data_IF_342795531382
#
_entry.id   IF_342795531382
#
_cell.length_a   1.000
_cell.length_b   1.000
_cell.length_c   1.000
_cell.angle_alpha   90.00
_cell.angle_beta   90.00
_cell.angle_gamma   90.00
#
_symmetry.space_group_name_H-M   'P 1'
#
loop_
_entity.id
_entity.type
_entity.pdbx_description
1 polymer ?
#
# COMPACT_ATOMS: atom_id res chain seq x y z
N UNK A 1 -21.91 -0.95 18.99
CA UNK A 1 -22.88 -0.73 18.08
C UNK A 1 -22.88 1.00 18.27
N UNK A 2 -22.55 1.23 16.78
CA UNK A 2 -23.01 3.00 16.50
C UNK A 2 -24.48 3.24 16.52
N UNK A 3 -24.64 4.22 16.77
CA UNK A 3 -26.16 5.00 16.70
C UNK A 3 -26.55 5.15 15.64
N UNK A 4 -27.60 5.34 14.87
CA UNK A 4 -28.16 5.77 13.66
C UNK A 4 -27.69 7.32 13.70
N UNK A 5 -27.86 8.32 14.53
CA UNK A 5 -26.84 9.65 14.57
C UNK A 5 -25.83 9.61 14.42
N UNK A 6 -24.82 8.83 14.74
CA UNK A 6 -23.14 9.15 14.89
C UNK A 6 -23.28 8.53 13.39
N UNK A 7 -23.44 6.95 12.42
CA UNK A 7 -23.54 6.74 11.09
C UNK A 7 -23.75 8.16 10.34
N UNK A 8 -24.77 9.14 10.35
CA UNK A 8 -24.89 10.01 9.89
C UNK A 8 -24.04 11.10 9.83
N UNK A 9 -23.52 11.29 10.99
CA UNK A 9 -22.38 12.42 11.29
C UNK A 9 -21.12 11.61 10.85
N UNK A 10 -20.73 10.47 11.06
CA UNK A 10 -19.60 9.90 10.08
C UNK A 10 -19.66 10.09 8.52
N UNK A 11 -21.07 9.79 7.80
CA UNK A 11 -21.23 10.43 6.67
C UNK A 11 -20.76 11.59 6.45
N UNK A 12 -21.45 12.53 6.72
CA UNK A 12 -21.48 13.67 6.58
C UNK A 12 -20.25 14.18 7.02
N UNK A 13 -19.44 14.17 7.98
CA UNK A 13 -18.02 14.32 8.12
C UNK A 13 -17.04 13.83 6.78
N UNK A 14 -17.48 12.42 6.37
CA UNK A 14 -16.38 11.86 5.27
C UNK A 14 -16.89 12.95 4.04
N UNK A 15 -17.99 13.20 3.54
CA UNK A 15 -18.24 14.17 3.04
C UNK A 15 -17.57 15.06 2.76
N UNK A 16 -17.41 16.25 4.12
CA UNK A 16 -16.76 17.34 4.22
C UNK A 16 -14.84 17.13 4.14
N UNK A 17 -14.73 16.32 4.84
CA UNK A 17 -13.40 15.54 4.50
C UNK A 17 -12.58 14.75 3.54
N UNK A 18 -13.94 14.62 2.57
CA UNK A 18 -13.16 14.27 1.38
C UNK A 18 -13.87 15.96 -0.21
N UNK A 19 -13.89 16.99 0.39
CA UNK A 19 -14.45 17.48 -0.37
C UNK A 19 -15.66 17.96 -1.50
N UNK A 20 -16.31 16.56 -0.79
CA UNK A 20 -17.90 16.46 -1.78
C UNK A 20 -18.67 17.64 -0.80
N UNK A 21 -18.95 17.93 0.39
CA UNK A 21 -19.40 19.03 0.85
C UNK A 21 -18.13 20.59 1.35
N UNK A 22 -18.27 21.38 0.22
CA UNK A 22 -17.64 22.09 0.15
C UNK A 22 -17.55 23.19 1.52
N UNK A 23 -16.29 23.38 1.90
CA UNK A 23 -16.50 24.88 3.05
C UNK A 23 -17.16 26.16 2.70
N UNK A 24 -17.60 26.81 3.71
CA UNK A 24 -18.81 27.88 3.19
C UNK A 24 -19.63 27.88 2.29
N UNK A 25 -20.19 26.03 1.76
CA UNK A 25 -21.42 25.75 1.16
C UNK A 25 -22.41 25.09 2.15
N UNK A 26 -23.74 25.01 1.37
CA UNK A 26 -24.67 24.38 2.76
C UNK A 26 -24.55 23.13 2.01
N UNK A 27 -25.12 22.72 3.17
CA UNK A 27 -24.99 21.03 3.30
C UNK A 27 -26.75 20.94 2.60
N UNK A 28 -27.38 19.03 2.41
CA UNK A 28 -28.74 19.43 1.79
C UNK A 28 -29.53 19.62 3.46
N UNK A 29 -30.62 20.03 3.24
CA UNK A 29 -31.55 20.56 4.58
C UNK A 29 -32.13 19.40 5.07
N UNK A 30 -32.62 19.67 6.43
CA UNK A 30 -32.94 18.30 7.36
C UNK A 30 -34.10 17.56 6.75
N UNK A 31 -35.03 18.29 6.04
CA UNK A 31 -35.99 17.14 5.61
C UNK A 31 -35.30 16.85 3.93
N UNK A 32 -34.73 17.00 3.40
CA UNK A 32 -33.92 15.93 2.34
C UNK A 32 -33.02 15.01 3.19
N UNK A 33 -31.94 15.17 3.98
CA UNK A 33 -31.53 14.42 4.96
C UNK A 33 -31.88 13.09 5.43
N UNK A 34 -33.51 13.80 6.03
CA UNK A 34 -34.35 12.56 6.64
C UNK A 34 -34.67 11.78 5.51
N UNK A 35 -34.98 12.04 4.20
CA UNK A 35 -35.22 10.84 3.17
C UNK A 35 -34.17 10.19 2.73
N UNK A 36 -33.17 10.84 2.41
CA UNK A 36 -31.89 9.91 2.01
C UNK A 36 -31.35 8.82 3.30
N UNK A 37 -31.19 9.60 4.20
CA UNK A 37 -31.32 8.40 5.42
C UNK A 37 -32.10 7.60 5.81
N UNK A 38 -33.61 7.66 5.70
CA UNK A 38 -34.44 7.19 6.11
C UNK A 38 -35.02 7.21 7.21
N UNK A 39 -33.97 8.18 8.05
CA UNK A 39 -34.47 8.02 9.87
C UNK A 39 -35.57 9.11 10.49
N UNK A 40 -35.12 9.38 11.50
CA UNK A 40 -36.44 10.27 11.81
C UNK A 40 -35.61 11.93 12.33
N UNK A 41 -36.14 12.99 11.90
CA UNK A 41 -35.94 14.52 11.80
C UNK A 41 -35.22 14.74 13.37
N UNK A 42 -35.43 14.14 14.34
CA UNK A 42 -34.69 14.32 15.64
C UNK A 42 -32.87 13.45 15.29
N UNK A 43 -33.07 12.53 14.68
CA UNK A 43 -32.02 11.36 14.44
C UNK A 43 -30.97 12.75 13.51
N UNK A 44 -31.51 13.17 12.57
CA UNK A 44 -30.43 13.83 11.89
C UNK A 44 -30.05 15.33 12.57
N UNK A 45 -30.66 15.76 13.47
CA UNK A 45 -30.73 17.15 14.39
C UNK A 45 -29.42 16.90 15.28
N UNK A 46 -29.27 15.45 15.96
CA UNK A 46 -28.59 14.95 16.95
C UNK A 46 -27.23 14.73 15.90
N UNK A 47 -27.47 14.38 14.42
CA UNK A 47 -25.74 14.33 13.81
C UNK A 47 -25.64 15.42 13.59
N UNK A 48 -26.14 16.40 13.09
CA UNK A 48 -26.04 18.10 12.72
C UNK A 48 -25.35 18.78 14.18
N UNK A 49 -25.47 18.30 15.43
CA UNK A 49 -25.40 18.73 16.38
C UNK A 49 -23.75 18.81 16.89
N UNK A 50 -24.09 17.36 16.95
CA UNK A 50 -22.49 16.74 17.07
C UNK A 50 -21.42 17.37 15.93
N UNK A 51 -21.65 17.55 14.23
CA UNK A 51 -20.81 18.06 13.48
C UNK A 51 -20.72 19.74 14.13
N UNK A 52 -21.86 20.11 14.09
CA UNK A 52 -21.59 22.03 14.63
C UNK A 52 -20.62 21.79 15.90
N UNK A 53 -20.68 20.81 17.06
CA UNK A 53 -19.95 20.90 18.11
C UNK A 53 -18.69 20.61 17.85
N UNK A 54 -18.19 19.48 17.04
CA UNK A 54 -16.81 19.11 16.65
C UNK A 54 -16.22 20.27 15.31
N UNK A 55 -17.02 21.34 14.87
CA UNK A 55 -16.88 22.31 14.28
C UNK A 55 -16.69 21.91 12.42
N UNK A 56 -16.97 20.69 12.73
CA UNK A 56 -17.00 20.53 10.73
C UNK A 56 -18.72 21.35 10.27
N UNK A 57 -19.38 21.73 10.88
CA UNK A 57 -20.67 23.00 10.53
C UNK A 57 -20.77 23.99 11.16
N UNK A 58 -21.37 24.54 10.80
CA UNK A 58 -21.84 25.97 11.40
C UNK A 58 -23.72 26.03 11.14
N UNK A 59 -24.50 26.55 11.86
CA UNK A 59 -25.88 27.16 11.52
C UNK A 59 -26.18 28.52 11.65
N UNK A 60 -26.70 28.94 10.53
CA UNK A 60 -26.63 30.16 10.19
C UNK A 60 -28.17 30.48 10.67
N UNK A 61 -29.13 31.33 11.34
CA UNK A 61 -30.45 31.23 11.56
C UNK A 61 -31.05 31.88 10.42
N UNK A 62 -31.84 31.06 9.38
CA UNK A 62 -32.72 31.39 8.48
C UNK A 62 -32.04 31.19 7.29
N UNK A 63 -30.80 30.81 6.95
CA UNK A 63 -30.17 30.39 5.83
C UNK A 63 -30.06 29.09 5.70
N UNK A 64 -29.62 28.38 6.49
CA UNK A 64 -29.33 26.71 6.60
C UNK A 64 -28.16 26.12 7.63
N UNK A 65 -27.54 25.15 7.07
CA UNK A 65 -26.42 24.70 7.53
C UNK A 65 -25.47 24.60 6.61
N UNK A 66 -23.67 25.32 6.93
CA UNK A 66 -22.69 25.41 6.38
C UNK A 66 -21.63 24.51 6.98
N UNK A 67 -21.02 24.10 5.71
CA UNK A 67 -19.69 23.51 5.99
C UNK A 67 -18.51 24.75 6.54
N UNK A 68 -18.13 24.63 7.60
CA UNK A 68 -17.33 25.38 8.54
C UNK A 68 -15.78 24.23 8.37
N UNK A 69 -14.94 25.83 8.89
CA UNK A 69 -12.84 25.17 8.89
C UNK A 69 -12.86 24.98 10.38
N UNK A 70 -13.50 25.24 11.38
CA UNK A 70 -13.59 25.97 12.68
C UNK A 70 -12.65 24.81 13.26
N UNK A 71 -12.99 22.97 12.61
CA UNK A 71 -12.12 22.00 13.34
C UNK A 71 -11.06 21.70 13.05
N UNK A 72 -10.31 22.65 11.96
CA UNK A 72 -8.67 23.24 11.76
C UNK A 72 -8.00 24.11 12.77
N UNK A 73 -8.88 24.87 13.09
CA UNK A 73 -8.62 26.04 14.21
C UNK A 73 -8.62 25.25 15.35
N UNK A 74 -9.21 24.59 15.91
CA UNK A 74 -9.19 23.92 17.19
C UNK A 74 -7.46 23.52 17.27
N UNK A 75 -6.71 23.55 16.37
CA UNK A 75 -5.33 22.91 16.06
C UNK A 75 -4.36 24.67 16.35
N UNK A 76 -5.04 25.55 16.18
CA UNK A 76 -4.03 26.83 16.11
C UNK A 76 -3.63 27.40 17.95
N UNK A 77 -3.52 26.39 18.51
CA UNK A 77 -3.47 26.83 20.15
C UNK A 77 -1.97 26.41 19.74
N UNK A 78 -0.74 27.58 19.06
CA UNK A 78 0.79 26.98 19.42
C UNK A 78 1.09 25.88 20.11
N UNK A 79 1.05 24.66 19.42
CA UNK A 79 1.91 23.76 19.53
C UNK A 79 1.42 22.67 18.27
N UNK A 80 2.70 23.05 17.61
CA UNK A 80 2.98 22.62 16.37
C UNK A 80 2.68 20.86 16.67
N UNK A 81 2.03 20.50 16.02
CA UNK A 81 1.28 19.04 16.22
C UNK A 81 2.63 18.09 15.74
N UNK A 82 3.81 18.31 16.07
CA UNK A 82 4.46 17.44 15.22
C UNK A 82 4.04 15.81 14.72
N UNK A 83 2.89 15.65 15.10
CA UNK A 83 2.57 14.39 14.55
C UNK A 83 2.59 13.93 12.81
N UNK A 84 3.54 12.95 12.84
CA UNK A 84 3.16 12.39 11.28
C UNK A 84 2.00 11.70 11.36
N UNK A 85 1.13 11.31 10.06
CA UNK A 85 0.44 10.16 10.04
C UNK A 85 1.42 8.97 8.90
N UNK A 86 1.16 7.65 9.47
CA UNK A 86 1.86 6.71 8.36
C UNK A 86 0.65 5.59 8.51
N UNK A 87 0.18 5.66 7.00
CA UNK A 87 -0.83 4.38 6.79
C UNK A 87 -0.35 3.61 5.65
N UNK A 88 -0.25 2.45 6.29
CA UNK A 88 0.65 0.85 5.72
C UNK A 88 -0.39 -0.06 5.65
N UNK A 89 -0.29 -1.02 4.30
CA UNK A 89 -0.40 -1.93 4.25
C UNK A 89 -0.66 -3.15 5.65
N UNK A 90 0.04 -3.17 5.83
CA UNK A 90 0.15 -4.05 7.21
C UNK A 90 1.02 -3.77 8.50
N UNK A 91 0.75 -3.87 9.26
CA UNK A 91 1.72 -3.98 10.69
C UNK A 91 2.67 -4.73 11.22
N UNK A 92 2.17 -5.61 11.69
CA UNK A 92 3.23 -6.62 12.25
C UNK A 92 3.95 -7.65 11.17
N UNK A 93 3.62 -7.06 9.70
CA UNK A 93 3.65 -9.00 8.88
C UNK A 93 4.64 -8.27 8.32
N UNK A 94 5.59 -9.46 7.59
CA UNK A 94 6.77 -9.16 6.27
C UNK A 94 7.43 -8.13 7.04
N UNK A 95 7.67 -7.53 5.93
CA UNK A 95 8.65 -6.44 5.09
C UNK A 95 8.34 -4.87 6.40
N UNK A 96 7.14 -5.03 6.75
CA UNK A 96 6.73 -3.58 7.27
C UNK A 96 6.76 -3.09 8.59
N UNK A 97 7.44 -3.96 10.09
CA UNK A 97 8.05 -3.61 11.14
C UNK A 97 9.50 -3.16 10.65
N UNK A 98 10.36 -3.11 9.86
CA UNK A 98 11.21 -2.32 9.65
C UNK A 98 11.12 -1.30 8.83
N UNK A 99 10.27 -1.25 8.17
CA UNK A 99 9.96 0.24 7.57
C UNK A 99 9.26 0.98 8.41
N UNK A 100 8.43 0.45 9.86
CA UNK A 100 8.15 1.46 10.47
C UNK A 100 8.78 1.59 11.43
N UNK A 101 10.18 1.17 11.67
CA UNK A 101 10.99 1.17 12.61
C UNK A 101 12.27 2.37 11.90
N UNK A 102 12.47 2.52 11.04
CA UNK A 102 13.04 3.20 10.22
C UNK A 102 12.27 4.64 9.89
N UNK A 103 11.32 4.79 9.91
CA UNK A 103 10.06 6.00 10.13
C UNK A 103 9.96 6.77 11.47
N UNK A 104 9.78 5.35 12.45
CA UNK A 104 9.48 6.13 13.76
C UNK A 104 10.99 6.49 14.56
N UNK A 105 12.12 5.87 14.14
CA UNK A 105 13.68 6.23 14.45
C UNK A 105 13.70 7.96 14.26
N UNK A 106 13.88 7.69 13.25
CA UNK A 106 14.32 9.03 12.54
C UNK A 106 13.13 10.07 12.49
N UNK A 107 11.72 10.23 12.83
CA UNK A 107 10.82 10.96 13.18
C UNK A 107 10.69 11.23 15.07
N UNK A 108 11.31 10.25 16.21
CA UNK A 108 11.50 10.20 17.10
C UNK A 108 12.80 11.17 17.76
N UNK A 109 13.76 10.80 16.84
CA UNK A 109 15.04 11.81 16.99
C UNK A 109 15.33 13.28 16.11
N UNK A 110 13.79 13.87 15.92
CA UNK A 110 13.86 15.10 15.33
C UNK A 110 12.42 15.20 16.52
N UNK A 111 11.89 15.09 17.41
CA UNK A 111 10.78 14.99 18.00
C UNK A 111 9.68 15.15 17.49
N UNK A 112 9.47 14.44 16.18
CA UNK A 112 8.00 14.13 15.69
C UNK A 112 7.50 13.08 16.69
N UNK A 113 6.65 12.83 16.77
CA UNK A 113 5.18 11.82 17.06
C UNK A 113 4.80 10.95 15.92
N UNK A 114 4.38 9.55 16.24
CA UNK A 114 4.16 9.02 15.18
C UNK A 114 2.53 8.45 15.41
N UNK A 115 1.29 8.89 14.50
CA UNK A 115 0.39 8.14 14.50
C UNK A 115 0.38 6.98 13.06
N UNK A 116 -0.11 5.93 13.21
CA UNK A 116 -0.17 4.79 12.84
C UNK A 116 -1.19 4.27 12.92
N UNK A 117 -1.57 3.93 11.33
CA UNK A 117 -2.89 3.19 11.45
C UNK A 117 -2.42 2.15 9.66
N UNK A 118 -3.52 0.91 9.21
CA UNK A 118 -3.36 -0.16 8.55
C UNK A 118 -4.80 -0.51 8.13
N UNK A 119 -3.98 -0.21 6.73
CA UNK A 119 -5.60 -0.57 5.77
C UNK A 119 -6.16 -2.08 5.45
N UNK A 120 -4.75 -3.02 5.50
CA UNK A 120 -5.29 -4.27 5.23
C UNK A 120 -5.18 -4.93 3.91
N UNK A 121 -4.50 -3.62 3.20
CA UNK A 121 -5.29 -3.23 1.54
C UNK A 121 -6.53 -3.31 1.15
N UNK A 122 -7.41 -2.62 1.83
CA UNK A 122 -8.72 -2.82 2.12
C UNK A 122 -9.13 -1.04 1.49
N UNK A 123 -10.21 -0.87 0.72
CA UNK A 123 -9.98 0.28 0.31
C UNK A 123 -11.17 1.42 1.39
N UNK A 124 -12.34 0.43 2.12
CA UNK A 124 -12.91 1.04 3.24
C UNK A 124 -11.93 1.73 4.52
N UNK A 125 -11.17 0.62 4.63
CA UNK A 125 -10.15 0.93 5.45
C UNK A 125 -9.40 1.93 5.51
N UNK A 126 -8.92 2.03 4.69
CA UNK A 126 -8.26 3.39 3.99
C UNK A 126 -8.90 4.11 4.12
N UNK A 127 -9.82 4.55 3.55
CA UNK A 127 -11.10 5.35 3.62
C UNK A 127 -10.84 5.72 5.49
N UNK A 128 -11.03 4.90 6.23
CA UNK A 128 -11.16 5.28 7.33
C UNK A 128 -10.00 5.68 8.28
N UNK A 129 -8.94 5.57 7.83
CA UNK A 129 -7.34 5.91 8.21
C UNK A 129 -7.03 7.25 7.65
N UNK A 130 -7.43 7.68 6.00
CA UNK A 130 -7.69 9.12 6.02
C UNK A 130 -8.58 10.19 6.44
N UNK A 131 -10.05 9.58 6.90
CA UNK A 131 -10.86 10.72 8.02
C UNK A 131 -10.09 10.62 9.17
N UNK A 132 -9.19 8.95 9.89
CA UNK A 132 -8.74 9.50 11.21
C UNK A 132 -7.65 9.85 10.83
N UNK A 133 -6.82 10.53 9.63
CA UNK A 133 -5.83 11.28 9.92
C UNK A 133 -5.76 13.01 9.66
N UNK A 134 -7.37 13.18 8.96
CA UNK A 134 -7.52 14.58 8.97
C UNK A 134 -8.02 14.63 10.24
N UNK A 135 -9.24 14.44 11.24
CA UNK A 135 -9.61 14.41 11.84
C UNK A 135 -8.94 14.74 13.40
N UNK A 136 -7.60 14.28 13.28
CA UNK A 136 -6.30 14.03 14.22
C UNK A 136 -5.53 15.75 14.18
N UNK A 137 -5.83 15.98 12.89
CA UNK A 137 -4.46 17.47 12.42
C UNK A 137 -3.19 16.69 12.40
N UNK A 138 -2.75 15.70 11.68
CA UNK A 138 -1.13 15.52 11.50
C UNK A 138 -0.65 16.45 10.50
N UNK A 139 0.49 16.83 10.62
CA UNK A 139 1.22 17.93 9.65
C UNK A 139 2.22 17.34 8.76
N UNK A 140 1.85 15.78 8.17
CA UNK A 140 2.24 15.15 7.40
C UNK A 140 2.03 13.99 7.06
N UNK A 141 1.85 13.74 5.62
CA UNK A 141 0.89 12.22 5.80
C UNK A 141 2.28 10.81 5.32
N UNK A 142 2.48 9.76 5.65
CA UNK A 142 3.69 8.81 5.09
C UNK A 142 2.22 8.05 4.33
N UNK A 143 2.31 7.29 3.10
CA UNK A 143 1.05 6.31 2.90
C UNK A 143 1.82 5.31 1.60
N UNK A 144 1.60 4.09 2.32
CA UNK A 144 1.88 3.04 1.16
C UNK A 144 0.11 2.79 0.32
N UNK A 145 0.39 2.93 -0.62
CA UNK A 145 -1.19 2.74 -1.37
C UNK A 145 -1.90 1.64 -1.01
N UNK A 146 -3.18 1.56 -1.02
CA UNK A 146 -4.02 0.20 -0.95
C UNK A 146 -4.55 0.31 -2.27
N UNK A 147 -4.49 -1.38 -3.17
CA UNK A 147 -4.92 -1.76 -4.13
C UNK A 147 -4.09 -0.85 -5.47
N UNK A 148 -2.97 0.12 -5.47
CA UNK A 148 -2.40 0.61 -6.56
C UNK A 148 -2.28 0.60 -7.81
N UNK A 149 -2.80 -0.82 -7.93
CA UNK A 149 -3.24 -0.79 -9.42
C UNK A 149 -4.76 -0.96 -10.09
N UNK A 150 -5.39 -0.77 -9.16
CA UNK A 150 -6.99 -0.35 -9.42
C UNK A 150 -7.52 1.03 -9.00
N UNK A 151 -8.64 1.11 -9.58
CA UNK A 151 -9.18 2.40 -9.22
C UNK A 151 -9.71 2.73 -7.82
N UNK A 152 -9.03 3.81 -7.34
CA UNK A 152 -9.03 4.01 -5.76
C UNK A 152 -10.55 5.21 -5.50
N UNK A 153 -11.12 5.07 -4.87
CA UNK A 153 -12.35 5.96 -4.50
C UNK A 153 -12.18 6.75 -3.52
N UNK A 154 -11.26 6.95 -3.24
CA UNK A 154 -10.48 7.84 -2.02
C UNK A 154 -9.70 9.12 -2.09
N UNK A 155 -9.33 8.80 -3.76
CA UNK A 155 -8.42 10.12 -4.36
C UNK A 155 -8.59 11.68 -3.90
N UNK A 156 -9.65 11.59 -3.69
CA UNK A 156 -10.32 13.10 -2.95
C UNK A 156 -9.95 13.69 -1.50
N UNK A 157 -9.62 12.10 -0.89
CA UNK A 157 -9.25 13.09 0.26
C UNK A 157 -7.60 12.91 0.53
N UNK A 158 -6.52 12.46 -0.55
CA UNK A 158 -5.32 13.00 -0.80
C UNK A 158 -5.20 14.09 -1.22
N UNK A 159 -6.28 14.65 -2.13
CA UNK A 159 -6.35 16.09 -2.21
C UNK A 159 -6.72 17.06 -1.46
N UNK A 160 -7.77 16.66 -0.42
CA UNK A 160 -8.11 17.66 0.65
C UNK A 160 -6.90 17.07 1.63
N UNK A 161 -5.89 16.66 1.47
CA UNK A 161 -4.68 17.09 2.60
C UNK A 161 -3.44 17.67 1.65
N UNK A 162 -3.67 17.69 0.46
CA UNK A 162 -2.61 19.22 -0.33
C UNK A 162 -3.63 20.23 -0.28
N UNK A 163 -4.85 20.42 -0.06
CA UNK A 163 -5.12 21.54 -0.08
C UNK A 163 -4.98 22.52 1.34
N UNK A 164 -5.34 21.67 2.41
CA UNK A 164 -4.67 22.26 3.50
C UNK A 164 -2.96 22.21 3.63
N UNK A 165 -2.81 22.13 2.85
CA UNK A 165 -0.85 22.26 3.02
C UNK A 165 -0.53 21.24 3.65
N UNK A 166 -1.10 19.83 4.10
CA UNK A 166 -0.64 18.64 4.70
C UNK A 166 0.37 18.40 3.16
N UNK A 167 1.71 18.14 3.32
CA UNK A 167 2.53 16.85 2.37
C UNK A 167 2.39 15.81 2.40
N UNK A 168 2.54 14.97 1.52
CA UNK A 168 2.07 13.63 1.35
C UNK A 168 3.08 12.85 0.75
N UNK A 169 3.65 11.37 1.03
CA UNK A 169 4.93 11.04 0.43
C UNK A 169 4.09 9.49 0.20
N UNK A 170 4.32 8.85 -0.77
CA UNK A 170 3.81 7.43 -1.02
C UNK A 170 5.23 6.50 -0.99
N UNK A 171 5.28 5.44 -0.34
CA UNK A 171 6.37 4.31 -0.47
C UNK A 171 5.65 3.03 -1.02
N UNK A 172 6.58 2.17 -1.30
CA UNK A 172 6.65 0.82 -2.03
C UNK A 172 5.54 0.64 -3.46
N UNK A 173 4.58 2.06 -3.62
CA UNK A 173 3.68 2.11 -4.58
C UNK A 173 3.22 3.57 -4.26
N UNK A 174 2.49 4.14 -5.44
CA UNK A 174 1.83 5.42 -6.21
C UNK A 174 0.54 5.32 -6.86
N UNK A 175 -0.36 6.40 -6.54
CA UNK A 175 -1.66 6.64 -7.21
C UNK A 175 -0.82 6.65 -8.64
N UNK A 176 -0.96 6.54 -9.99
CA UNK A 176 -0.50 7.27 -10.97
C UNK A 176 -1.37 7.95 -11.43
N UNK A 177 -2.88 8.46 -10.67
CA UNK A 177 -3.69 9.40 -11.20
C UNK A 177 -3.53 10.59 -9.90
N UNK A 178 -2.21 10.40 -9.19
CA UNK A 178 -1.79 11.46 -8.24
C UNK A 178 -0.42 12.31 -8.29
N UNK A 179 -0.31 13.04 -8.63
CA UNK A 179 0.96 14.23 -8.81
C UNK A 179 1.17 14.34 -7.18
N UNK A 180 1.54 12.93 -6.40
CA UNK A 180 2.16 13.02 -5.38
C UNK A 180 3.86 12.42 -5.23
N UNK A 181 4.77 12.81 -4.81
CA UNK A 181 6.06 12.59 -4.19
C UNK A 181 6.35 11.05 -3.57
N UNK A 182 7.07 10.28 -4.25
CA UNK A 182 7.08 8.91 -4.04
C UNK A 182 8.74 7.76 -3.74
N UNK A 183 8.51 7.29 -3.20
CA UNK A 183 9.83 6.25 -2.62
C UNK A 183 9.97 4.80 -2.43
N UNK A 184 10.31 4.72 -4.01
CA UNK A 184 10.20 3.29 -4.29
C UNK A 184 11.01 2.23 -4.22
N UNK A 185 11.27 1.03 -4.25
CA UNK A 185 12.33 -0.18 -5.59
C UNK A 185 12.20 -0.15 -6.57
N UNK A 186 13.25 0.08 -7.70
CA UNK A 186 12.56 -0.24 -9.21
C UNK A 186 12.22 -1.54 -9.45
N UNK A 187 10.86 -1.71 -8.92
CA UNK A 187 10.59 -3.46 -9.55
C UNK A 187 10.77 -3.93 -10.53
N UNK A 188 10.71 -3.20 -11.64
CA UNK A 188 11.14 -3.35 -12.95
C UNK A 188 12.46 -4.09 -13.49
N UNK A 189 13.31 -3.43 -12.70
CA UNK A 189 15.02 -3.88 -12.41
C UNK A 189 14.88 -4.87 -11.62
N UNK A 190 14.06 -5.31 -10.80
CA UNK A 190 14.08 -6.31 -9.36
C UNK A 190 13.50 -7.72 -10.55
N UNK A 191 12.12 -7.50 -11.48
CA UNK A 191 11.91 -8.38 -11.87
C UNK A 191 12.41 -9.35 -13.05
N UNK A 192 13.70 -8.16 -13.89
CA UNK A 192 14.51 -8.42 -14.81
C UNK A 192 15.48 -8.99 -14.22
N UNK A 193 16.02 -8.54 -13.20
CA UNK A 193 17.24 -9.23 -12.56
C UNK A 193 17.42 -10.76 -12.13
N UNK A 194 16.17 -10.64 -11.35
CA UNK A 194 15.44 -12.89 -10.89
C UNK A 194 15.20 -13.23 -11.96
N UNK A 195 14.51 -12.54 -13.26
CA UNK A 195 14.27 -13.58 -14.41
C UNK A 195 15.61 -13.96 -15.21
N UNK A 196 16.42 -13.05 -15.41
CA UNK A 196 17.85 -13.23 -15.75
C UNK A 196 18.67 -14.13 -15.37
N UNK A 197 18.69 -14.05 -14.02
CA UNK A 197 20.12 -14.62 -13.39
C UNK A 197 19.24 -16.76 -13.64
N UNK A 198 17.96 -16.76 -13.52
CA UNK A 198 17.57 -17.98 -13.95
C UNK A 198 17.99 -18.43 -15.51
N UNK A 199 17.94 -17.62 -16.42
CA UNK A 199 18.29 -17.59 -17.76
C UNK A 199 20.03 -17.95 -17.49
N UNK A 200 20.78 -17.29 -16.71
CA UNK A 200 22.06 -17.34 -16.65
C UNK A 200 22.74 -19.07 -16.14
N UNK A 201 21.81 -19.22 -15.26
CA UNK A 201 21.59 -20.67 -14.64
C UNK A 201 21.54 -22.21 -15.50
N UNK A 202 20.39 -21.02 -16.80
CA UNK A 202 20.43 -22.28 -17.95
C UNK A 202 18.83 -23.07 -17.86
N UNK A 203 18.31 -22.37 -17.24
CA UNK A 203 16.86 -22.82 -17.13
C UNK A 203 16.27 -21.84 -18.74
N UNK A 204 15.50 -22.53 -18.97
CA UNK A 204 14.81 -22.44 -20.42
C UNK A 204 13.44 -21.74 -20.28
N UNK A 205 12.38 -22.40 -19.82
CA UNK A 205 10.82 -22.86 -18.83
C UNK A 205 10.71 -21.74 -17.98
N UNK A 206 10.57 -20.93 -17.93
CA UNK A 206 10.18 -20.23 -16.37
C UNK A 206 8.67 -19.97 -16.08
N UNK A 207 8.68 -19.97 -14.94
CA UNK A 207 7.01 -19.41 -14.75
C UNK A 207 7.14 -18.30 -13.54
N UNK A 208 5.90 -17.22 -13.59
CA UNK A 208 6.01 -16.25 -12.47
C UNK A 208 4.50 -16.10 -12.05
N UNK A 209 5.04 -16.43 -10.73
CA UNK A 209 4.08 -15.36 -9.76
C UNK A 209 3.32 -14.30 -9.27
N UNK A 210 2.56 -14.01 -9.66
CA UNK A 210 2.29 -12.21 -9.45
C UNK A 210 0.85 -11.51 -9.12
N UNK A 211 1.34 -10.59 -8.11
CA UNK A 211 -0.18 -9.78 -7.54
C UNK A 211 -0.18 -8.78 -8.49
N UNK A 212 -1.91 -8.51 -8.54
CA UNK A 212 -2.00 -8.07 -10.09
C UNK A 212 -2.93 -6.62 -9.41
N UNK A 213 -3.21 -6.10 -8.11
CA UNK A 213 -4.00 -5.74 -7.51
C UNK A 213 -2.91 -4.52 -6.90
N UNK A 214 -1.76 -4.56 -7.01
CA UNK A 214 -0.83 -3.43 -6.59
C UNK A 214 0.12 -3.24 -7.83
N UNK A 215 1.01 -2.11 -7.75
CA UNK A 215 1.81 -2.04 -9.14
C UNK A 215 3.31 -2.42 -9.10
N UNK A 216 3.69 -3.09 -7.65
CA UNK A 216 4.71 -3.31 -7.70
C UNK A 216 5.15 -5.08 -8.37
N UNK A 217 4.24 -5.86 -8.49
CA UNK A 217 3.54 -6.96 -9.38
C UNK A 217 3.22 -6.55 -10.44
N UNK A 218 3.25 -5.36 -10.81
CA UNK A 218 3.13 -5.47 -12.37
C UNK A 218 3.82 -4.84 -13.22
N UNK A 219 4.70 -4.11 -12.41
CA UNK A 219 6.65 -3.81 -12.57
C UNK A 219 7.37 -5.07 -12.80
N UNK A 220 6.87 -5.67 -11.92
CA UNK A 220 8.04 -7.02 -11.83
C UNK A 220 7.63 -7.91 -12.61
N UNK A 221 6.22 -7.74 -13.18
CA UNK A 221 5.84 -8.51 -14.15
C UNK A 221 6.40 -8.12 -15.79
N UNK A 222 6.58 -6.64 -15.90
CA UNK A 222 7.23 -6.25 -16.89
C UNK A 222 8.43 -6.43 -16.71
N UNK A 223 9.01 -6.55 -15.57
CA UNK A 223 10.82 -6.78 -15.66
C UNK A 223 11.09 -8.53 -15.95
N UNK A 224 9.84 -9.16 -15.85
CA UNK A 224 10.22 -10.40 -16.49
C UNK A 224 9.85 -10.70 -17.73
N UNK A 225 9.25 -9.92 -18.37
CA UNK A 225 8.77 -10.05 -19.62
C UNK A 225 10.31 -9.44 -20.58
N UNK A 226 10.49 -8.09 -19.86
CA UNK A 226 11.77 -7.38 -20.39
C UNK A 226 13.17 -8.38 -20.52
N UNK A 227 13.33 -9.43 -19.51
CA UNK A 227 14.10 -10.26 -19.30
C UNK A 227 14.00 -11.45 -20.52
N UNK A 228 12.54 -11.62 -20.93
CA UNK A 228 12.35 -12.93 -22.24
C UNK A 228 13.06 -12.45 -23.52
N UNK A 229 12.52 -10.95 -23.37
CA UNK A 229 13.37 -10.27 -24.64
C UNK A 229 14.67 -10.47 -24.91
N UNK A 230 15.34 -9.74 -23.57
CA UNK A 230 16.15 -9.41 -23.87
C UNK A 230 17.23 -11.10 -24.34
N UNK A 231 17.32 -12.09 -23.65
CA UNK A 231 17.49 -13.55 -23.70
C UNK A 231 17.05 -14.12 -25.25
N UNK A 232 15.75 -13.89 -25.67
CA UNK A 232 15.32 -14.15 -26.72
C UNK A 232 14.70 -15.37 -26.36
N UNK A 233 13.81 -15.71 -25.61
CA UNK A 233 13.34 -17.13 -25.32
C UNK A 233 12.23 -17.17 -25.25
N UNK A 234 10.84 -18.14 -25.83
CA UNK A 234 9.62 -18.06 -25.73
C UNK A 234 9.19 -17.53 -24.17
N UNK A 235 8.13 -16.98 -23.93
CA UNK A 235 7.30 -16.66 -23.36
C UNK A 235 5.62 -17.15 -23.31
N UNK A 236 5.83 -18.41 -22.67
CA UNK A 236 4.08 -19.06 -22.25
C UNK A 236 3.67 -17.92 -21.49
N UNK A 237 2.15 -16.85 -21.68
CA UNK A 237 1.36 -16.80 -21.01
C UNK A 237 0.69 -17.89 -19.93
N UNK A 238 0.35 -18.80 -19.99
CA UNK A 238 0.35 -20.28 -19.73
C UNK A 238 1.23 -20.50 -18.10
N UNK A 239 2.01 -19.71 -18.12
CA UNK A 239 3.17 -20.00 -17.14
C UNK A 239 3.31 -18.64 -16.28
N UNK A 240 2.19 -17.85 -16.64
CA UNK A 240 1.64 -16.81 -15.29
C UNK A 240 0.77 -17.12 -14.56
N UNK A 241 0.97 -16.94 -13.45
CA UNK A 241 0.24 -17.37 -12.24
C UNK A 241 -0.10 -16.07 -11.57
N UNK A 242 -1.39 -15.31 -11.79
CA UNK A 242 -2.11 -14.21 -11.07
C UNK A 242 -2.54 -14.04 -9.93
N UNK A 243 -2.71 -13.49 -8.83
CA UNK A 243 -3.62 -13.36 -7.79
C UNK A 243 -3.63 -11.74 -7.57
N UNK A 244 -4.60 -11.74 -6.31
CA UNK A 244 -4.73 -10.61 -5.60
C UNK A 244 -4.84 -10.73 -4.15
N UNK A 245 -5.07 -9.64 -3.66
CA UNK A 245 -4.76 -9.65 -1.98
C UNK A 245 -5.87 -11.15 -1.23
N UNK A 246 -7.15 -10.78 -1.78
CA UNK A 246 -8.36 -12.14 -1.43
C UNK A 246 -7.75 -13.61 -1.99
N UNK A 247 -7.05 -13.45 -2.92
CA UNK A 247 -7.43 -14.54 -3.87
C UNK A 247 -5.54 -15.55 -3.82
N UNK A 248 -5.02 -14.91 -3.14
CA UNK A 248 -3.72 -15.49 -2.47
C UNK A 248 -3.69 -16.66 -2.20
N UNK A 249 -4.24 -17.26 -1.16
CA UNK A 249 -4.13 -18.38 -1.02
C UNK A 249 -4.42 -19.60 -2.15
N UNK A 250 -5.19 -19.05 -2.85
CA UNK A 250 -5.92 -20.32 -4.24
C UNK A 250 -4.72 -20.12 -5.18
N UNK A 251 -3.87 -19.04 -5.23
CA UNK A 251 -2.85 -19.49 -6.42
C UNK A 251 -1.83 -20.35 -6.27
N UNK A 252 -1.69 -21.19 -5.06
CA UNK A 252 -0.89 -22.09 -4.70
C UNK A 252 -1.70 -23.51 -4.94
N UNK A 253 -2.70 -23.59 -4.86
CA UNK A 253 -3.40 -24.82 -5.25
C UNK A 253 -3.79 -24.96 -6.75
N UNK A 254 -3.53 -23.99 -7.35
CA UNK A 254 -3.85 -23.49 -8.66
C UNK A 254 -2.60 -23.94 -9.65
N UNK A 255 -1.41 -23.51 -9.01
CA UNK A 255 0.24 -24.13 -9.11
C UNK A 255 0.26 -25.24 -9.14
N UNK A 256 0.00 -25.91 -7.94
CA UNK A 256 0.03 -27.68 -7.84
C UNK A 256 -0.56 -28.29 -8.56
N UNK A 257 -1.77 -27.90 -9.37
CA UNK A 257 -2.49 -28.96 -10.08
C UNK A 257 -1.79 -29.14 -11.39
N UNK A 258 -1.52 -27.43 -12.11
CA UNK A 258 -0.77 -27.66 -13.14
C UNK A 258 0.88 -28.04 -12.75
N UNK A 259 1.99 -27.76 -12.01
CA UNK A 259 2.60 -28.08 -12.54
C UNK A 259 2.76 -29.92 -12.23
N UNK A 260 1.80 -29.99 -11.63
CA UNK A 260 1.43 -32.03 -11.62
C UNK A 260 1.20 -32.41 -13.41
N UNK A 261 0.92 -31.48 -14.27
CA UNK A 261 0.91 -31.55 -15.17
C UNK A 261 1.25 -31.33 -16.59
N UNK A 262 2.20 -30.55 -15.96
CA UNK A 262 3.50 -29.78 -17.03
C UNK A 262 4.51 -29.47 -16.43
N UNK A 263 5.65 -30.55 -17.07
CA UNK A 263 6.45 -30.92 -16.36
C UNK A 263 8.24 -30.19 -17.02
N UNK A 264 7.21 -28.88 -17.95
CA UNK A 264 8.29 -28.25 -18.59
C UNK A 264 9.02 -27.30 -17.72
N UNK A 265 8.56 -26.61 -16.88
CA UNK A 265 9.16 -25.49 -15.67
C UNK A 265 10.06 -26.23 -14.80
N UNK A 266 11.44 -25.17 -15.18
CA UNK A 266 12.04 -25.51 -13.77
C UNK A 266 12.81 -24.29 -13.14
N UNK A 267 12.17 -22.88 -13.59
CA UNK A 267 12.39 -22.61 -12.95
C UNK A 267 11.14 -20.76 -12.43
N UNK A 268 10.83 -20.57 -11.28
CA UNK A 268 10.21 -19.50 -10.87
C UNK A 268 10.24 -18.41 -10.29
N UNK A 269 9.78 -17.60 -10.61
CA UNK A 269 10.18 -15.83 -10.03
C UNK A 269 8.77 -15.60 -9.41
N UNK A 270 8.95 -15.46 -8.27
CA UNK A 270 7.81 -15.28 -7.62
C UNK A 270 7.43 -13.85 -6.99
N UNK A 271 6.27 -13.66 -6.69
CA UNK A 271 6.25 -11.84 -6.29
C UNK A 271 6.68 -11.26 -5.25
N UNK A 272 7.16 -12.10 -4.34
CA UNK A 272 8.01 -11.93 -2.60
C UNK A 272 8.02 -13.05 -2.04
N UNK A 273 9.44 -12.76 -1.00
CA UNK A 273 9.60 -13.80 -0.40
C UNK A 273 8.52 -15.01 0.57
N UNK A 274 7.60 -14.34 0.67
CA UNK A 274 6.50 -14.40 1.16
C UNK A 274 6.10 -15.91 0.09
N UNK A 275 5.55 -15.47 -0.88
CA UNK A 275 5.05 -16.08 -1.86
C UNK A 275 6.28 -17.34 -2.10
N UNK A 276 7.15 -17.04 -2.48
CA UNK A 276 8.48 -17.95 -2.69
C UNK A 276 8.15 -19.24 -1.67
N UNK A 277 8.57 -18.93 -0.02
CA UNK A 277 8.13 -20.11 0.82
C UNK A 277 6.64 -20.49 0.95
N UNK A 278 5.71 -19.97 0.55
CA UNK A 278 4.69 -20.63 0.60
C UNK A 278 4.51 -21.45 -1.13
N UNK A 279 5.30 -21.45 -1.65
CA UNK A 279 5.32 -22.53 -2.59
C UNK A 279 6.43 -23.40 -2.49
N UNK A 280 7.74 -23.24 -1.81
CA UNK A 280 8.20 -24.27 -1.24
C UNK A 280 8.01 -25.21 -0.55
N UNK A 281 6.66 -24.50 0.31
CA UNK A 281 6.24 -25.67 1.70
C UNK A 281 4.91 -26.44 0.66
N UNK A 282 4.34 -25.77 -0.72
CA UNK A 282 3.28 -26.84 -1.12
C UNK A 282 4.16 -27.56 -2.62
N UNK A 283 5.55 -27.28 -2.85
CA UNK A 283 6.16 -28.07 -3.53
C UNK A 283 6.76 -29.12 -2.78
N UNK A 284 7.07 -29.15 -1.70
CA UNK A 284 7.27 -30.44 -0.50
C UNK A 284 5.90 -30.89 -0.30
N UNK A 285 4.74 -30.93 0.17
CA UNK A 285 3.61 -31.61 -0.06
C UNK A 285 3.47 -32.19 -1.17
N UNK A 286 4.13 -31.99 -2.43
CA UNK A 286 4.23 -32.82 -3.68
C UNK A 286 5.31 -34.03 -3.59
N UNK A 287 6.45 -34.12 -2.85
CA UNK A 287 7.22 -34.59 -2.68
C UNK A 287 8.45 -34.54 -3.65
N UNK A 288 8.41 -32.50 -4.19
CA UNK A 288 9.10 -32.30 -4.89
C UNK A 288 10.00 -31.25 -4.08
N UNK A 289 11.18 -31.24 -4.22
CA UNK A 289 12.27 -30.28 -3.42
C UNK A 289 13.22 -28.97 -4.41
N UNK A 290 13.36 -27.78 -4.10
CA UNK A 290 14.31 -26.99 -4.35
C UNK A 290 15.87 -26.71 -2.98
N UNK A 291 16.47 -26.72 -4.71
CA UNK A 291 16.77 -26.30 -6.17
C UNK A 291 16.31 -27.63 -6.89
N UNK A 292 16.66 -28.93 -6.12
CA UNK A 292 16.73 -29.98 -7.26
C UNK A 292 15.65 -30.25 -8.16
N UNK A 293 14.32 -30.08 -7.92
CA UNK A 293 12.82 -30.08 -8.96
C UNK A 293 13.16 -28.60 -9.63
N UNK A 294 12.56 -27.89 -8.63
CA UNK A 294 12.54 -26.54 -9.10
C UNK A 294 13.38 -25.73 -8.76
N UNK A 295 13.97 -24.23 -8.99
CA UNK A 295 14.77 -23.46 -8.95
C UNK A 295 13.46 -22.27 -8.25
N UNK A 296 13.68 -21.36 -7.19
CA UNK A 296 12.59 -20.06 -7.07
C UNK A 296 13.30 -19.41 -6.85
N UNK A 297 12.99 -17.86 -7.01
CA UNK A 297 13.39 -16.35 -6.77
C UNK A 297 12.56 -15.26 -6.16
N UNK A 298 12.71 -15.48 -4.82
CA UNK A 298 11.76 -14.61 -4.03
C UNK A 298 12.12 -12.80 -4.26
N UNK A 299 11.37 -11.83 -3.55
CA UNK A 299 11.65 -10.55 -3.86
C UNK A 299 11.82 -10.18 -2.46
N UNK A 300 12.86 -9.27 -1.91
CA UNK A 300 13.12 -8.24 -0.52
C UNK A 300 13.65 -8.54 0.19
N UNK A 301 14.35 -9.48 0.23
CA UNK A 301 15.15 -9.59 1.19
C UNK A 301 14.92 -9.97 2.70
N UNK A 302 13.86 -10.23 2.94
CA UNK A 302 13.09 -10.48 4.23
C UNK A 302 13.35 -11.38 4.96
N UNK A 303 13.00 -11.43 6.20
CA UNK A 303 13.71 -12.64 7.43
C UNK A 303 13.26 -13.84 6.94
N UNK A 304 12.17 -13.94 6.07
CA UNK A 304 11.66 -15.54 5.43
C UNK A 304 12.70 -15.76 4.44
N UNK A 305 13.50 -14.71 3.83
CA UNK A 305 14.51 -15.28 2.88
C UNK A 305 15.76 -16.39 3.20
N UNK A 306 15.96 -16.20 4.86
CA UNK A 306 16.27 -16.93 5.75
C UNK A 306 15.85 -17.79 6.69
N UNK A 307 15.25 -17.63 6.92
CA UNK A 307 14.16 -18.27 8.13
C UNK A 307 14.06 -19.81 7.80
N UNK A 308 13.67 -20.32 6.23
CA UNK A 308 13.49 -21.44 5.75
C UNK A 308 14.86 -22.61 5.76
N UNK A 309 14.43 -24.02 5.52
CA UNK A 309 15.65 -25.05 5.41
C UNK A 309 16.18 -24.91 3.81
N UNK A 310 15.59 -23.66 3.12
CA UNK A 310 16.39 -23.45 1.90
C UNK A 310 16.14 -22.10 1.84
N UNK A 311 17.36 -21.35 1.57
CA UNK A 311 17.58 -20.22 1.71
C UNK A 311 17.50 -19.48 0.28
N UNK A 312 16.67 -18.11 0.32
CA UNK A 312 15.85 -17.91 -0.78
C UNK A 312 17.39 -17.04 -1.56
N UNK A 313 17.75 -17.33 -2.75
CA UNK A 313 17.58 -16.35 -3.84
C UNK A 313 16.83 -15.13 -3.96
N UNK A 314 17.12 -14.09 -3.93
CA UNK A 314 16.13 -12.83 -3.70
C UNK A 314 16.53 -11.79 -4.23
N UNK A 315 15.97 -10.54 -4.25
CA UNK A 315 16.08 -9.76 -4.56
C UNK A 315 15.96 -8.35 -2.88
N UNK A 316 17.36 -7.52 -3.09
CA UNK A 316 17.07 -6.75 -1.69
C UNK A 316 16.04 -5.47 -2.40
N UNK A 317 15.60 -5.63 -0.50
CA UNK A 317 14.68 -4.55 -0.38
C UNK A 317 14.89 -3.42 0.57
N UNK A 318 15.29 -2.25 0.58
CA UNK A 318 16.28 -1.31 2.12
C UNK A 318 15.42 -0.85 2.79
N UNK A 319 14.58 -1.98 3.41
CA UNK A 319 12.86 -2.16 4.22
C UNK A 319 13.48 -0.64 5.51
N UNK A 320 14.41 -0.94 6.50
CA UNK A 320 14.62 0.49 7.44
C UNK A 320 15.14 1.82 6.66
N UNK A 321 15.68 1.83 5.43
CA UNK A 321 16.29 2.97 4.95
C UNK A 321 15.40 3.90 4.01
N UNK A 322 14.00 2.79 3.59
CA UNK A 322 13.08 3.40 2.59
C UNK A 322 11.88 4.03 3.96
N UNK A 323 12.51 3.35 5.15
CA UNK A 323 11.47 4.29 6.30
C UNK A 323 12.15 5.75 6.61
N UNK A 324 13.22 5.29 7.18
CA UNK A 324 14.40 6.58 6.88
C UNK A 324 14.05 7.63 6.21
N UNK A 325 14.27 7.25 4.84
CA UNK A 325 13.97 8.11 3.74
C UNK A 325 12.62 8.98 3.94
N UNK A 326 11.40 8.79 4.12
CA UNK A 326 9.87 8.94 3.83
C UNK A 326 9.85 9.99 5.09
N UNK A 327 10.59 9.34 6.38
CA UNK A 327 10.64 10.14 7.71
C UNK A 327 11.33 11.53 7.37
N UNK A 328 12.85 11.50 6.87
CA UNK A 328 13.56 12.76 5.76
C UNK A 328 12.44 13.89 5.13
N UNK A 329 12.35 12.49 3.88
CA UNK A 329 11.45 13.74 2.83
C UNK A 329 10.00 14.24 3.89
N UNK A 330 9.17 13.67 4.57
CA UNK A 330 8.25 14.62 5.30
C UNK A 330 8.46 15.31 6.03
N UNK A 331 9.40 15.37 6.85
CA UNK A 331 9.88 16.40 7.91
C UNK A 331 10.61 17.62 6.80
N UNK A 332 10.86 17.38 6.11
CA UNK A 332 11.29 18.61 5.38
C UNK A 332 10.43 18.82 4.05
N UNK A 333 9.61 18.12 3.94
CA UNK A 333 7.71 18.95 3.06
C UNK A 333 7.56 20.06 4.27
N UNK A 334 7.53 19.40 5.37
CA UNK A 334 6.49 20.08 6.46
C UNK A 334 7.24 21.49 6.68
N UNK A 335 8.38 21.85 6.78
CA UNK A 335 9.28 22.58 6.49
C UNK A 335 9.79 24.03 5.14
N UNK A 336 8.21 23.37 4.04
CA UNK A 336 8.20 23.74 2.86
C UNK A 336 9.52 23.56 1.96
N UNK A 337 10.15 23.12 2.16
CA UNK A 337 11.62 22.77 1.53
C UNK A 337 11.07 21.62 0.37
N UNK A 338 11.46 21.84 -0.85
CA UNK A 338 11.15 21.00 -1.94
C UNK A 338 11.58 19.83 -2.50
N UNK A 339 11.57 18.44 -2.06
CA UNK A 339 12.03 16.90 -2.33
C UNK A 339 11.16 16.62 -3.50
N UNK A 340 11.91 15.93 -4.44
CA UNK A 340 11.55 14.75 -5.32
C UNK A 340 11.38 13.38 -4.92
N UNK A 341 10.96 12.98 -5.96
CA UNK A 341 10.81 10.98 -5.86
C UNK A 341 11.82 10.38 -5.41
N UNK A 342 11.86 9.37 -4.95
CA UNK A 342 13.18 8.58 -5.02
C UNK A 342 12.78 6.96 -5.01
N UNK A 343 13.97 6.51 -5.74
CA UNK A 343 14.26 5.07 -6.18
C UNK A 343 15.63 4.65 -5.45
N UNK A 344 15.30 3.32 -4.84
CA UNK A 344 16.29 2.23 -4.54
C UNK A 344 16.48 1.34 -5.51
N UNK A 345 17.52 1.15 -5.99
CA UNK A 345 18.18 -0.09 -6.94
C UNK A 345 18.01 -0.94 -6.16
N UNK A 346 17.53 -2.42 -6.62
CA UNK A 346 17.40 -3.97 -6.36
C UNK A 346 18.51 -4.56 -6.29
N UNK A 347 19.28 -5.24 -5.72
CA UNK A 347 20.35 -5.76 -5.89
C UNK A 347 19.88 -7.80 -5.61
N UNK A 348 20.90 -8.37 -6.61
CA UNK A 348 20.21 -9.78 -6.60
C UNK A 348 21.25 -10.41 -5.46
N UNK A 349 20.80 -11.12 -4.69
CA UNK A 349 20.67 -12.06 -3.67
C UNK A 349 21.12 -13.41 -3.39
N UNK A 350 21.78 -13.85 -3.62
CA UNK A 350 22.29 -15.03 -4.40
C UNK A 350 22.25 -16.02 -3.00
N UNK A 351 21.65 -17.20 -2.94
CA UNK A 351 21.33 -18.46 -2.02
C UNK A 351 21.81 -19.88 -2.77
N UNK A 352 20.49 -20.88 -1.92
CA UNK A 352 20.49 -21.90 -2.60
C UNK A 352 19.33 -22.39 -3.31
N UNK A 353 18.10 -21.69 -3.06
CA UNK A 353 17.15 -22.11 -3.96
C UNK A 353 17.02 -21.66 -5.38
N UNK A 354 18.36 -21.88 -6.11
CA UNK A 354 18.55 -21.72 -7.35
C UNK A 354 19.76 -22.77 -7.89
N UNK A 355 19.30 -23.64 -9.03
CA UNK A 355 20.65 -24.34 -9.18
C UNK A 355 20.84 -24.46 -10.34
N UNK A 356 22.20 -24.79 -10.97
CA UNK A 356 22.59 -24.65 -12.64
C UNK A 356 22.06 -26.05 -13.25
N UNK A 357 21.68 -25.55 -14.47
CA UNK A 357 21.25 -26.69 -15.29
C UNK A 357 22.49 -26.69 -16.52
N UNK A 358 23.12 -28.00 -16.00
CA UNK A 358 23.95 -27.84 -17.46
C UNK A 358 23.09 -28.70 -18.15
N UNK A 359 22.57 -28.42 -19.42
CA UNK A 359 22.53 -29.37 -20.33
C UNK A 359 23.20 -30.22 -21.16
#
# INVERSE_FOLDING_TARGET
MKTKYQVIADEIRSKILSNEFVVGKVIPPELQLQKDYGVSRHTVREAIALLVNEGFLRKEKGSGTYVDDSYQRRGDGVSSSKTIGVITTYLSDYIFPSIIRGIEQKLRENGYSLLLASTNNDVDQERACLEQMLSQGVSGLIVEPTKSNQYNPNLAYYLSFKERGIPVVMINAYYEELSVPFICVNDTKAGYLATKHLFEQGHQHLALITKIDDLQGKYRMKGFIKAHEEMRTNFDPKNVYTYTTETKAQVFETLREKLAREQEVTGIVCYNDEVAQGLIQALAAMGKRVPEDYSVIGNDDSFLSTAGSVKLTTLSHPKEELGEAAAEWIMLAVQQEMTGNKIFEPELIIRDSVKRITN
#
